data_IF_495536575125
#
_entry.id   IF_495536575125
#
_cell.length_a   1.000
_cell.length_b   1.000
_cell.length_c   1.000
_cell.angle_alpha   90.00
_cell.angle_beta   90.00
_cell.angle_gamma   90.00
#
_symmetry.space_group_name_H-M   'P 1'
#
loop_
_entity.id
_entity.type
_entity.pdbx_description
1 polymer ?
#
# COMPACT_ATOMS: atom_id res chain seq x y z
N UNK A 1 2.84 11.08 0.02
CA UNK A 1 1.85 10.96 0.44
C UNK A 1 1.58 12.35 1.32
N UNK A 2 1.29 13.25 1.18
CA UNK A 2 1.52 14.53 1.26
C UNK A 2 -0.54 14.66 1.48
N UNK A 3 -0.74 13.70 0.71
CA UNK A 3 -2.65 13.62 0.66
C UNK A 3 -2.97 12.99 1.71
N UNK A 4 -2.41 12.07 2.71
CA UNK A 4 -2.71 10.77 3.41
C UNK A 4 -2.78 11.68 4.61
N UNK A 5 -4.19 11.39 5.11
CA UNK A 5 -4.66 12.12 6.23
C UNK A 5 -4.89 11.05 7.19
N UNK A 6 -4.67 10.57 8.39
CA UNK A 6 -5.04 9.45 9.59
C UNK A 6 -5.76 10.33 10.89
N UNK A 7 -6.80 9.94 10.73
CA UNK A 7 -7.91 10.15 12.00
C UNK A 7 -7.50 10.20 12.86
N UNK A 8 -7.16 10.90 14.07
CA UNK A 8 -7.02 10.85 15.61
C UNK A 8 -7.80 10.34 16.66
N UNK A 9 -7.74 9.84 17.76
CA UNK A 9 -9.05 9.56 18.54
C UNK A 9 -9.02 10.90 19.42
N UNK A 10 -9.59 11.75 19.61
CA UNK A 10 -9.22 12.79 20.11
C UNK A 10 -9.39 13.93 19.17
N UNK A 11 -9.43 15.24 19.93
CA UNK A 11 -9.02 16.33 19.36
C UNK A 11 -7.62 16.67 18.69
N UNK A 12 -7.75 17.42 17.37
CA UNK A 12 -6.77 18.03 16.40
C UNK A 12 -6.43 17.21 15.08
N UNK A 13 -5.64 18.34 14.53
CA UNK A 13 -5.18 18.41 13.15
C UNK A 13 -5.27 16.46 13.02
N UNK A 14 -5.50 15.82 11.70
CA UNK A 14 -5.16 14.48 11.35
C UNK A 14 -3.79 14.45 11.12
N UNK A 15 -3.26 13.40 11.74
CA UNK A 15 -1.73 13.06 11.26
C UNK A 15 -1.38 12.84 9.41
N UNK A 16 -0.69 13.43 9.18
CA UNK A 16 -0.02 13.05 7.79
C UNK A 16 1.04 12.35 7.31
N UNK A 17 1.51 11.80 8.59
CA UNK A 17 2.63 10.62 8.53
C UNK A 17 1.94 9.30 9.64
N UNK A 18 1.81 7.93 8.57
CA UNK A 18 1.05 6.98 9.62
C UNK A 18 2.48 6.21 10.27
N UNK A 19 2.21 5.75 11.05
CA UNK A 19 2.62 4.73 12.09
C UNK A 19 3.43 3.11 11.11
N UNK A 20 2.77 2.46 10.38
CA UNK A 20 2.85 1.80 9.79
C UNK A 20 2.41 1.58 8.40
N UNK A 21 3.12 1.32 7.59
CA UNK A 21 3.06 1.03 6.01
C UNK A 21 3.01 -0.58 5.30
N UNK A 22 2.08 -0.90 5.08
CA UNK A 22 1.97 -2.22 4.09
C UNK A 22 1.95 -2.04 2.84
N UNK A 23 3.07 -2.87 2.07
CA UNK A 23 2.98 -3.05 0.78
C UNK A 23 3.18 -4.27 -0.29
N UNK A 24 2.97 -4.13 -1.24
CA UNK A 24 2.85 -5.23 -2.25
C UNK A 24 4.41 -4.95 -2.32
N UNK A 25 5.00 -6.50 -2.71
CA UNK A 25 6.33 -6.98 -3.64
C UNK A 25 6.81 -5.93 -4.70
N UNK A 26 6.09 -4.88 -5.42
CA UNK A 26 5.83 -3.85 -6.37
C UNK A 26 6.40 -2.89 -6.04
N UNK A 27 6.70 -2.68 -4.52
CA UNK A 27 7.11 -1.46 -3.79
C UNK A 27 8.42 -1.83 -3.18
N UNK A 28 9.07 -3.37 -3.04
CA UNK A 28 10.27 -3.29 -2.60
C UNK A 28 11.37 -2.57 -2.98
N UNK A 29 11.18 -1.82 -3.91
CA UNK A 29 12.97 -0.65 -4.29
C UNK A 29 13.58 -0.07 -3.05
N UNK A 30 14.90 -0.08 -3.11
CA UNK A 30 15.54 0.53 -2.21
C UNK A 30 15.59 2.04 -1.87
N UNK A 31 14.62 2.68 -3.03
CA UNK A 31 14.35 4.32 -3.37
C UNK A 31 13.07 4.12 -2.11
N UNK A 32 12.24 3.39 -2.00
CA UNK A 32 10.91 3.30 -1.23
C UNK A 32 11.04 2.83 0.17
N UNK A 33 12.19 2.15 0.32
CA UNK A 33 12.42 2.17 1.88
C UNK A 33 13.36 2.86 2.43
N UNK A 34 14.07 3.10 1.66
CA UNK A 34 14.75 4.65 2.43
C UNK A 34 13.92 5.62 2.20
N UNK A 35 13.15 6.23 2.06
CA UNK A 35 12.26 7.16 1.79
C UNK A 35 11.49 7.03 3.16
N UNK A 36 10.92 5.65 3.49
CA UNK A 36 9.88 5.07 4.27
C UNK A 36 10.58 5.44 5.99
N UNK A 37 12.13 4.83 5.62
CA UNK A 37 13.13 5.31 6.76
C UNK A 37 13.43 6.57 7.43
N UNK A 38 13.78 7.37 5.99
CA UNK A 38 13.91 8.84 6.23
C UNK A 38 12.79 9.88 7.09
N UNK A 39 11.54 9.33 6.73
CA UNK A 39 10.42 9.58 7.56
C UNK A 39 9.91 8.72 8.68
N UNK A 40 10.69 8.35 9.36
CA UNK A 40 10.69 7.44 10.59
C UNK A 40 9.69 6.32 10.28
N UNK A 41 8.84 6.04 9.47
CA UNK A 41 7.62 5.36 8.66
C UNK A 41 7.90 3.68 9.13
N UNK A 42 7.55 2.94 9.99
CA UNK A 42 7.59 1.66 9.59
C UNK A 42 6.79 0.88 8.79
N UNK A 43 8.15 -0.14 8.19
CA UNK A 43 7.03 -0.85 6.64
C UNK A 43 7.50 -2.34 6.67
N UNK A 44 6.28 -2.60 6.14
CA UNK A 44 6.50 -4.19 5.66
C UNK A 44 5.86 -4.25 4.21
N UNK A 45 6.69 -4.54 3.79
CA UNK A 45 7.01 -4.80 2.25
C UNK A 45 7.97 -6.00 2.07
N UNK A 46 7.19 -7.01 0.91
CA UNK A 46 8.03 -8.05 0.53
C UNK A 46 9.24 -7.85 -0.09
N UNK A 47 10.23 -8.72 -0.39
CA UNK A 47 11.21 -8.63 -1.36
C UNK A 47 11.04 -9.70 -2.81
N UNK A 48 11.10 -9.08 -3.82
CA UNK A 48 10.86 -9.74 -5.01
C UNK A 48 11.88 -11.26 -5.14
N UNK A 49 11.34 -11.90 -5.75
CA UNK A 49 12.62 -13.22 -5.39
C UNK A 49 13.42 -12.80 -6.68
N UNK A 50 13.86 -11.84 -7.56
CA UNK A 50 14.72 -11.69 -8.30
C UNK A 50 16.18 -10.95 -7.18
N UNK A 51 15.26 -10.38 -6.20
CA UNK A 51 15.64 -9.43 -5.11
C UNK A 51 17.15 -10.43 -4.60
N UNK A 52 15.78 -11.12 -3.98
CA UNK A 52 16.82 -11.48 -2.81
C UNK A 52 17.84 -12.91 -3.86
N UNK A 53 17.44 -13.54 -4.84
CA UNK A 53 18.78 -14.36 -5.49
C UNK A 53 19.13 -13.06 -5.78
N UNK A 54 19.58 -11.83 -6.28
CA UNK A 54 20.42 -11.46 -6.92
C UNK A 54 21.48 -10.93 -5.35
N UNK A 55 20.77 -10.55 -3.95
CA UNK A 55 21.43 -10.49 -2.87
C UNK A 55 22.44 -11.52 -2.19
N UNK A 56 21.71 -12.73 -2.61
CA UNK A 56 22.32 -13.85 -2.67
C UNK A 56 23.85 -14.50 -3.05
N UNK A 57 23.89 -13.95 -4.08
CA UNK A 57 24.78 -14.11 -4.97
C UNK A 57 25.93 -13.20 -5.31
N UNK A 58 25.73 -12.54 -4.20
CA UNK A 58 26.87 -11.32 -3.93
C UNK A 58 26.94 -11.77 -2.62
N UNK A 59 26.69 -12.78 -1.68
CA UNK A 59 27.41 -13.07 -0.93
C UNK A 59 27.02 -12.00 -0.05
N UNK A 60 28.58 -11.97 0.91
CA UNK A 60 28.78 -10.63 1.94
C UNK A 60 28.23 -9.49 1.42
N UNK A 61 28.62 -9.29 0.56
CA UNK A 61 28.58 -7.81 -0.07
C UNK A 61 26.99 -7.48 -0.32
N UNK A 62 25.90 -8.69 -0.48
CA UNK A 62 24.66 -8.59 -0.80
C UNK A 62 23.93 -7.44 0.17
N UNK A 63 24.46 -7.51 1.39
CA UNK A 63 23.88 -6.93 2.80
C UNK A 63 22.53 -7.40 3.45
N UNK A 64 21.99 -7.42 4.35
CA UNK A 64 21.01 -7.61 4.89
C UNK A 64 19.49 -8.00 4.26
N UNK A 65 18.99 -8.95 4.62
CA UNK A 65 17.84 -8.72 4.11
C UNK A 65 16.90 -8.06 4.97
N UNK A 66 15.90 -7.14 4.28
CA UNK A 66 14.82 -6.47 4.88
C UNK A 66 14.19 -7.35 5.97
N UNK A 67 13.15 -6.67 6.97
CA UNK A 67 12.89 -7.24 7.95
C UNK A 67 11.48 -7.22 7.23
N UNK A 68 10.60 -8.61 7.84
CA UNK A 68 9.41 -9.20 7.09
C UNK A 68 8.53 -9.43 8.35
N UNK A 69 7.71 -9.24 8.62
CA UNK A 69 6.47 -9.57 9.24
C UNK A 69 5.57 -10.41 8.40
N UNK A 70 5.26 -11.35 8.59
CA UNK A 70 4.48 -12.35 8.00
C UNK A 70 2.75 -12.02 8.32
N UNK A 71 2.83 -11.97 9.95
CA UNK A 71 1.58 -11.50 10.63
C UNK A 71 1.12 -10.11 10.01
N UNK A 72 2.00 -9.35 10.49
CA UNK A 72 1.17 -7.65 9.89
C UNK A 72 1.07 -7.77 8.29
N UNK A 73 1.85 -8.56 7.93
CA UNK A 73 1.22 -8.72 6.27
C UNK A 73 0.17 -8.76 5.94
N UNK A 74 -0.57 -9.78 6.71
CA UNK A 74 -1.91 -10.59 6.64
C UNK A 74 -3.17 -9.27 6.35
N UNK A 75 -2.71 -8.47 7.42
CA UNK A 75 -3.56 -7.48 7.00
C UNK A 75 -3.72 -6.69 5.92
N UNK A 76 -2.99 -7.23 5.05
CA UNK A 76 -3.70 -6.61 3.42
C UNK A 76 -4.89 -6.82 2.71
N UNK A 77 -5.43 -7.98 3.26
CA UNK A 77 -6.38 -8.96 2.99
C UNK A 77 -7.19 -8.13 3.06
N UNK A 78 -7.65 -6.84 3.97
CA UNK A 78 -8.79 -5.91 3.92
C UNK A 78 -9.03 -5.47 2.98
N UNK A 79 -7.86 -4.43 2.69
CA UNK A 79 -7.80 -3.55 1.03
C UNK A 79 -7.90 -4.59 -0.38
N UNK A 80 -7.53 -5.94 -0.08
CA UNK A 80 -7.68 -6.72 -0.93
C UNK A 80 -9.10 -7.21 -0.99
N UNK A 81 -10.13 -7.54 -0.61
CA UNK A 81 -11.33 -7.62 0.05
C UNK A 81 -12.51 -6.61 -0.76
N UNK A 82 -11.78 -5.30 0.00
CA UNK A 82 -12.37 -3.66 -0.37
C UNK A 82 -12.33 -4.05 -2.18
N UNK A 83 -10.81 -4.04 -2.37
CA UNK A 83 -11.13 -3.88 -4.00
C UNK A 83 -11.61 -5.05 -5.21
N UNK A 84 -11.43 -6.16 -4.36
CA UNK A 84 -12.66 -6.63 -5.12
C UNK A 84 -13.72 -6.82 -5.19
N UNK A 85 -14.62 -6.37 -3.95
CA UNK A 85 -15.93 -5.75 -3.80
C UNK A 85 -15.91 -4.82 -4.60
N UNK A 86 -15.12 -3.66 -5.10
CA UNK A 86 -15.36 -2.64 -5.94
C UNK A 86 -15.14 -3.37 -7.52
N UNK A 87 -14.16 -4.47 -7.69
CA UNK A 87 -14.61 -5.08 -8.77
C UNK A 87 -15.79 -5.72 -9.13
N UNK A 88 -16.36 -5.82 -8.36
CA UNK A 88 -18.19 -6.73 -8.65
C UNK A 88 -18.53 -5.50 -9.82
N UNK A 89 -18.39 -4.06 -9.83
CA UNK A 89 -18.87 -3.21 -10.68
C UNK A 89 -17.97 -3.21 -11.76
N UNK A 90 -18.49 -3.74 -13.07
CA UNK A 90 -18.03 -3.83 -14.47
C UNK A 90 -17.53 -2.65 -14.95
N UNK A 91 -17.78 -1.94 -14.58
CA UNK A 91 -17.57 -0.16 -15.11
C UNK A 91 -16.11 -0.01 -14.37
N UNK A 92 -16.31 0.29 -13.20
CA UNK A 92 -14.98 0.37 -12.49
C UNK A 92 -13.70 -0.89 -12.70
N UNK A 93 -14.35 -2.25 -12.73
CA UNK A 93 -13.10 -2.91 -13.04
C UNK A 93 -12.31 -2.99 -14.38
N UNK A 94 -12.97 -2.49 -15.18
CA UNK A 94 -12.65 -2.71 -16.80
C UNK A 94 -12.25 -1.44 -16.61
N UNK A 95 -12.37 -0.50 -16.06
CA UNK A 95 -12.02 1.40 -16.69
C UNK A 95 -12.96 1.98 -17.45
N UNK A 96 -14.24 2.27 -17.35
CA UNK A 96 -14.73 2.53 -18.62
C UNK A 96 -14.85 4.17 -18.70
N UNK A 97 -14.55 4.77 -17.54
CA UNK A 97 -14.70 5.88 -17.44
C UNK A 97 -13.64 6.48 -18.35
N UNK A 98 -13.58 7.69 -19.41
CA UNK A 98 -12.84 8.61 -20.29
C UNK A 98 -12.05 9.40 -19.35
N UNK A 99 -12.65 10.13 -18.52
CA UNK A 99 -12.21 10.57 -17.64
C UNK A 99 -11.63 10.21 -16.09
N UNK A 100 -10.57 10.84 -15.41
CA UNK A 100 -10.13 10.85 -14.18
C UNK A 100 -11.24 11.03 -13.16
N UNK A 101 -11.72 11.97 -13.25
CA UNK A 101 -13.01 13.24 -12.87
C UNK A 101 -13.97 11.55 -12.81
N UNK A 102 -14.41 11.27 -13.46
CA UNK A 102 -15.91 10.38 -13.92
C UNK A 102 -15.22 9.38 -13.13
N UNK A 103 -14.44 8.73 -13.27
CA UNK A 103 -13.99 7.00 -12.51
C UNK A 103 -13.80 7.55 -10.73
N UNK A 104 -12.88 9.12 -10.43
CA UNK A 104 -13.42 8.86 -9.09
C UNK A 104 -14.82 9.28 -8.61
N UNK A 105 -16.00 9.78 -9.28
CA UNK A 105 -16.85 9.69 -9.13
C UNK A 105 -17.32 8.21 -8.80
N UNK A 106 -17.47 7.82 -9.99
CA UNK A 106 -17.76 6.29 -9.99
C UNK A 106 -17.49 5.16 -8.41
N UNK A 107 -16.20 5.36 -8.10
CA UNK A 107 -15.27 4.86 -6.99
C UNK A 107 -15.84 5.17 -5.38
N UNK A 108 -16.22 6.77 -5.83
CA UNK A 108 -16.36 7.40 -4.80
C UNK A 108 -18.23 6.90 -4.33
N UNK A 109 -19.11 7.18 -5.84
CA UNK A 109 -20.32 6.48 -5.43
C UNK A 109 -20.33 4.99 -4.95
N UNK A 110 -19.80 3.71 -5.61
CA UNK A 110 -19.71 2.55 -5.33
C UNK A 110 -19.32 2.29 -3.25
N UNK A 111 -17.94 3.29 -3.30
CA UNK A 111 -17.37 3.17 -1.55
C UNK A 111 -18.83 3.30 -0.69
N UNK A 112 -19.71 4.54 -1.07
CA UNK A 112 -20.64 5.14 -0.44
C UNK A 112 -21.69 3.75 -0.09
N UNK A 113 -21.57 3.15 -1.51
CA UNK A 113 -23.18 1.97 -1.53
C UNK A 113 -22.68 0.46 -0.96
N UNK A 114 -21.01 0.15 -0.47
CA UNK A 114 -20.52 -0.78 0.04
C UNK A 114 -20.80 -0.27 1.66
N UNK A 115 -20.76 0.79 2.00
CA UNK A 115 -20.88 1.03 3.44
C UNK A 115 -22.04 1.33 4.32
N UNK A 116 -23.04 1.32 3.27
CA UNK A 116 -24.53 1.19 3.92
C UNK A 116 -25.12 -0.43 3.98
#
# INVERSE_FOLDING_TARGET
>A
MDAIRVPRIGPGRPRIRPDHVIGDKGYSSKAIRTWLRRRGVTHTIPERSDQVRNRTRRGGRGGRPPAFDKQVYKRRNVVERCFNRLKQWRGIATRYDKTAQSYQAAVTLASLLMWA
#
